data_IF_615211001034
#
_entry.id   IF_615211001034
#
_cell.length_a   1.000
_cell.length_b   1.000
_cell.length_c   1.000
_cell.angle_alpha   90.00
_cell.angle_beta   90.00
_cell.angle_gamma   90.00
#
_symmetry.space_group_name_H-M   'P 1'
#
loop_
_entity.id
_entity.type
_entity.pdbx_description
1 polymer ?
#
# COMPACT_ATOMS: atom_id res chain seq x y z
N UNK A 1 -32.16 -27.69 -24.27
CA UNK A 1 -32.31 -26.14 -23.99
C UNK A 1 -30.61 -26.47 -23.22
N UNK A 2 -29.91 -25.27 -23.50
CA UNK A 2 -28.45 -25.54 -22.88
C UNK A 2 -28.51 -24.68 -21.53
N UNK A 3 -28.36 -25.31 -20.47
CA UNK A 3 -28.34 -24.30 -19.50
C UNK A 3 -27.07 -22.84 -19.47
N UNK A 4 -27.26 -21.90 -19.12
CA UNK A 4 -26.32 -20.62 -19.08
C UNK A 4 -25.00 -21.42 -18.24
N UNK A 5 -23.74 -21.50 -18.49
CA UNK A 5 -22.86 -21.91 -18.19
C UNK A 5 -22.31 -20.52 -17.00
N UNK A 6 -22.87 -20.90 -16.15
CA UNK A 6 -22.40 -19.86 -15.04
C UNK A 6 -20.81 -19.63 -15.00
N UNK A 7 -20.17 -18.68 -15.34
CA UNK A 7 -19.17 -17.74 -15.18
C UNK A 7 -18.37 -18.39 -13.81
N UNK A 8 -17.79 -18.94 -13.53
CA UNK A 8 -17.05 -19.59 -12.49
C UNK A 8 -16.56 -18.23 -11.97
N UNK A 9 -16.71 -17.89 -11.38
CA UNK A 9 -15.31 -16.86 -10.67
C UNK A 9 -14.09 -17.72 -10.69
N UNK A 10 -13.11 -18.26 -10.59
CA UNK A 10 -12.00 -18.56 -10.93
C UNK A 10 -11.72 -18.52 -9.11
N UNK A 11 -11.66 -18.86 -8.54
CA UNK A 11 -11.38 -18.71 -7.04
C UNK A 11 -9.96 -18.89 -7.24
N UNK A 12 -9.34 -17.24 -6.30
CA UNK A 12 -8.06 -17.12 -6.57
C UNK A 12 -7.45 -16.24 -7.41
N UNK A 13 -8.41 -15.96 -8.41
CA UNK A 13 -7.25 -14.62 -9.39
C UNK A 13 -7.11 -13.54 -8.46
N UNK A 14 -5.67 -13.19 -8.53
CA UNK A 14 -4.98 -11.94 -8.08
C UNK A 14 -5.99 -10.81 -8.77
N UNK A 15 -6.70 -10.09 -7.66
CA UNK A 15 -6.81 -8.85 -8.04
C UNK A 15 -6.31 -7.91 -9.10
N UNK A 16 -7.35 -6.97 -9.92
CA UNK A 16 -6.30 -6.10 -10.58
C UNK A 16 -5.93 -5.12 -9.32
N UNK A 17 -4.66 -4.25 -10.50
CA UNK A 17 -4.25 -3.31 -9.88
C UNK A 17 -4.66 -1.90 -9.43
N UNK A 18 -6.18 -1.40 -10.29
CA UNK A 18 -7.40 -0.90 -9.88
C UNK A 18 -8.15 -1.01 -8.85
N UNK A 19 -8.44 -2.75 -8.44
CA UNK A 19 -8.98 -2.93 -6.90
C UNK A 19 -8.02 -2.52 -5.97
N UNK A 20 -6.54 -2.73 -6.49
CA UNK A 20 -5.54 -2.53 -5.07
C UNK A 20 -6.11 -1.12 -4.98
N UNK A 21 -5.32 -0.03 -5.91
CA UNK A 21 -5.65 1.40 -6.04
C UNK A 21 -6.86 2.03 -5.18
N UNK A 22 -8.25 1.44 -5.49
CA UNK A 22 -9.45 1.43 -4.95
C UNK A 22 -9.42 1.31 -3.01
N UNK A 23 -8.94 -0.13 -2.59
CA UNK A 23 -8.68 -0.26 -1.42
C UNK A 23 -7.56 0.61 -0.73
N UNK A 24 -6.44 1.06 -1.51
CA UNK A 24 -5.44 2.19 -0.77
C UNK A 24 -6.26 3.76 -0.86
N UNK A 25 -7.13 4.31 -2.15
CA UNK A 25 -7.53 5.35 -2.08
C UNK A 25 -8.40 5.31 -0.66
N UNK A 26 -9.63 4.01 -0.59
CA UNK A 26 -10.51 4.33 0.21
C UNK A 26 -9.70 4.14 1.98
N UNK A 27 -8.69 3.40 2.11
CA UNK A 27 -7.98 3.61 3.04
C UNK A 27 -7.65 5.03 3.81
N UNK A 28 -6.77 6.06 2.88
CA UNK A 28 -6.24 7.35 2.95
C UNK A 28 -7.02 8.43 3.00
N UNK A 29 -7.78 7.98 1.95
CA UNK A 29 -8.94 9.42 1.88
C UNK A 29 -9.54 9.99 2.98
N UNK A 30 -9.83 9.06 3.75
CA UNK A 30 -10.52 9.60 5.24
C UNK A 30 -9.50 10.18 5.85
N UNK A 31 -8.69 9.83 5.96
CA UNK A 31 -6.84 9.82 6.76
C UNK A 31 -6.65 11.58 6.90
N UNK A 32 -6.53 11.64 5.39
CA UNK A 32 -5.63 12.61 5.33
C UNK A 32 -6.80 13.94 5.06
N UNK A 33 -8.07 14.08 5.12
CA UNK A 33 -8.84 15.53 5.51
C UNK A 33 -8.24 16.53 4.55
N UNK A 34 -7.41 16.39 3.44
CA UNK A 34 -6.92 17.51 2.30
C UNK A 34 -6.10 18.15 2.99
N UNK A 35 -5.06 17.79 3.92
CA UNK A 35 -3.81 17.98 4.67
C UNK A 35 -2.77 17.68 3.95
N UNK A 36 -2.51 16.90 2.76
CA UNK A 36 -1.94 16.64 1.58
C UNK A 36 -2.19 16.84 0.54
N UNK A 37 -1.76 17.49 -0.46
CA UNK A 37 -1.80 17.94 -1.81
C UNK A 37 -2.55 16.86 -2.69
N UNK A 38 -3.51 16.66 -3.29
CA UNK A 38 -4.60 15.62 -3.80
C UNK A 38 -3.62 15.21 -5.12
N UNK A 39 -2.75 15.94 -5.93
CA UNK A 39 -1.82 15.47 -6.85
C UNK A 39 -1.29 14.20 -6.67
N UNK A 40 -0.46 14.52 -5.59
CA UNK A 40 0.58 13.86 -4.79
C UNK A 40 -0.06 12.50 -3.95
N UNK A 41 -1.43 13.03 -3.95
CA UNK A 41 -1.77 11.50 -3.23
C UNK A 41 -2.33 10.59 -4.22
N UNK A 42 -2.61 10.96 -5.25
CA UNK A 42 -3.32 9.78 -6.74
C UNK A 42 -2.00 9.22 -6.76
N UNK A 43 -0.15 10.09 -6.96
CA UNK A 43 0.78 9.55 -7.23
C UNK A 43 1.04 8.35 -6.67
N UNK A 44 0.85 8.86 -5.06
CA UNK A 44 1.25 7.90 -4.06
C UNK A 44 0.25 6.61 -3.90
N UNK A 45 -0.73 6.77 -4.17
CA UNK A 45 -2.39 5.35 -4.46
C UNK A 45 -1.72 4.56 -5.46
N UNK A 46 -1.30 5.35 -6.75
CA UNK A 46 -0.74 4.51 -7.98
C UNK A 46 0.68 3.48 -7.67
N UNK A 47 1.26 4.26 -7.27
CA UNK A 47 2.68 4.11 -6.58
C UNK A 47 2.54 2.71 -5.72
N UNK A 48 2.00 2.62 -5.13
CA UNK A 48 1.34 1.74 -4.20
C UNK A 48 0.24 0.54 -4.74
N UNK A 49 -0.15 1.00 -5.65
CA UNK A 49 -1.05 -0.31 -6.14
C UNK A 49 0.22 -0.91 -7.12
N UNK A 50 0.86 -0.19 -7.94
CA UNK A 50 1.73 -1.02 -8.56
C UNK A 50 2.65 -1.89 -7.76
N UNK A 51 3.37 -1.19 -6.82
CA UNK A 51 4.27 -1.54 -6.02
C UNK A 51 4.02 -3.08 -5.18
N UNK A 52 2.92 -3.24 -4.09
CA UNK A 52 2.19 -4.16 -4.03
C UNK A 52 1.29 -4.80 -4.70
N UNK A 53 0.69 -4.77 -5.64
CA UNK A 53 0.44 -5.50 -6.65
C UNK A 53 1.74 -6.67 -7.73
N UNK A 54 2.64 -6.04 -7.50
CA UNK A 54 3.96 -6.61 -7.70
C UNK A 54 4.34 -7.51 -7.12
N UNK A 55 4.37 -7.31 -5.35
CA UNK A 55 4.73 -8.19 -4.36
C UNK A 55 3.44 -9.20 -4.24
N UNK A 56 2.37 -9.06 -4.19
CA UNK A 56 1.33 -9.73 -4.38
C UNK A 56 1.75 -11.03 -5.20
N UNK A 57 1.92 -10.55 -6.81
CA UNK A 57 1.76 -11.48 -7.92
C UNK A 57 3.02 -12.59 -7.30
N UNK A 58 4.25 -11.79 -7.02
CA UNK A 58 5.40 -12.93 -6.28
C UNK A 58 5.21 -13.92 -5.19
N UNK A 59 4.94 -13.34 -4.69
CA UNK A 59 4.18 -14.20 -3.04
C UNK A 59 3.51 -15.54 -3.65
N UNK A 60 2.16 -14.32 -4.15
CA UNK A 60 1.18 -15.49 -4.94
C UNK A 60 2.19 -17.03 -5.92
N UNK A 61 3.16 -16.34 -6.33
CA UNK A 61 3.91 -17.64 -7.52
C UNK A 61 4.72 -18.54 -6.27
N UNK A 62 5.64 -17.48 -5.41
CA UNK A 62 6.04 -18.50 -4.43
C UNK A 62 5.35 -19.41 -3.65
N UNK A 63 4.24 -18.88 -2.79
CA UNK A 63 3.36 -19.75 -2.10
C UNK A 63 2.28 -20.38 -2.76
N UNK A 64 2.27 -21.26 -3.26
CA UNK A 64 1.23 -21.93 -4.22
C UNK A 64 0.20 -22.66 -3.24
N UNK A 65 0.25 -22.81 -1.77
CA UNK A 65 -0.71 -23.02 -0.74
C UNK A 65 -1.50 -21.95 -0.35
N UNK A 66 -0.94 -20.67 -0.40
CA UNK A 66 -0.90 -19.88 0.24
C UNK A 66 -1.89 -18.44 -0.94
N UNK A 67 -2.53 -19.08 -2.14
CA UNK A 67 -3.08 -18.82 -3.20
C UNK A 67 -4.33 -17.50 -2.72
N UNK A 68 -4.92 -17.83 -1.92
CA UNK A 68 -5.93 -17.19 -1.51
C UNK A 68 -5.85 -16.10 -0.43
N UNK A 69 -4.33 -16.35 0.23
CA UNK A 69 -4.02 -14.92 0.97
C UNK A 69 -3.17 -13.63 -0.14
N UNK A 70 -3.01 -14.27 -1.19
CA UNK A 70 -2.21 -13.55 -1.87
C UNK A 70 -3.35 -12.97 -3.43
N UNK A 71 -4.51 -13.17 -3.41
CA UNK A 71 -5.76 -12.95 -4.25
C UNK A 71 -6.40 -11.87 -3.91
N UNK A 72 -6.17 -11.01 -2.97
CA UNK A 72 -7.09 -9.95 -2.42
C UNK A 72 -5.70 -8.94 -1.45
N UNK A 73 -6.04 -7.93 -2.12
CA UNK A 73 -4.97 -6.87 -0.62
C UNK A 73 -5.73 -6.58 0.45
N UNK A 74 -5.09 -6.76 1.47
CA UNK A 74 -5.47 -6.85 2.82
C UNK A 74 -4.79 -4.88 3.00
N UNK A 75 -5.60 -4.45 3.90
CA UNK A 75 -5.66 -3.00 4.42
C UNK A 75 -4.14 -3.04 4.98
N UNK A 76 -4.36 -4.08 6.37
CA UNK A 76 -3.32 -4.49 7.16
C UNK A 76 -1.99 -4.31 6.75
N UNK A 77 -1.38 -4.41 4.76
CA UNK A 77 -0.52 -4.69 4.82
C UNK A 77 0.49 -3.31 4.28
N UNK A 78 -0.90 -1.69 4.39
CA UNK A 78 -0.05 -1.07 4.59
C UNK A 78 0.54 -0.47 5.57
N UNK A 79 0.20 -1.03 7.00
CA UNK A 79 0.79 -1.01 8.01
C UNK A 79 2.56 -1.61 8.28
N UNK A 80 2.65 -2.40 7.32
CA UNK A 80 4.01 -3.26 7.49
C UNK A 80 5.42 -2.00 7.28
N UNK A 81 6.07 -2.54 7.83
CA UNK A 81 7.45 -1.70 8.34
C UNK A 81 7.67 -1.15 6.44
N UNK A 82 8.00 -2.28 5.98
CA UNK A 82 8.55 -2.30 4.09
C UNK A 82 7.80 -1.36 3.48
N UNK A 83 6.21 -1.19 3.43
CA UNK A 83 5.22 -0.85 3.39
C UNK A 83 5.12 0.76 3.28
N UNK A 84 5.32 1.15 4.72
CA UNK A 84 5.33 2.29 5.35
C UNK A 84 7.16 3.32 4.69
N UNK A 85 7.87 2.15 4.92
CA UNK A 85 9.37 3.05 4.04
C UNK A 85 9.58 3.36 2.91
N UNK A 86 8.74 2.48 1.99
CA UNK A 86 8.05 2.61 1.06
C UNK A 86 6.88 4.02 0.50
N UNK A 87 6.36 4.49 1.31
CA UNK A 87 5.54 5.61 1.29
C UNK A 87 6.71 6.77 2.11
N UNK A 88 7.52 6.64 2.65
CA UNK A 88 8.05 7.98 3.34
C UNK A 88 9.54 8.37 2.25
N UNK A 89 10.37 7.12 1.54
CA UNK A 89 11.13 7.25 0.43
C UNK A 89 10.33 8.13 -0.61
N UNK A 90 8.91 7.47 -1.22
CA UNK A 90 8.34 8.39 -2.25
C UNK A 90 7.97 9.30 -1.71
N UNK A 91 7.86 9.94 -0.60
CA UNK A 91 7.21 11.54 -0.21
C UNK A 91 8.37 11.80 -0.01
N UNK A 92 9.41 11.57 0.47
CA UNK A 92 10.20 12.04 0.81
C UNK A 92 11.28 12.74 -0.53
N UNK A 93 11.28 11.66 -2.04
CA UNK A 93 11.46 12.15 -3.09
C UNK A 93 10.61 13.42 -3.80
N UNK A 94 8.80 13.31 -3.61
CA UNK A 94 8.12 14.34 -4.00
C UNK A 94 8.88 15.88 -3.06
N UNK A 95 8.57 15.44 -2.09
CA UNK A 95 8.74 16.79 -1.27
C UNK A 95 9.44 16.60 -0.05
N UNK A 96 10.80 16.79 -0.18
CA UNK A 96 11.78 16.51 1.04
C UNK A 96 11.30 17.74 2.02
N UNK A 97 11.14 18.65 2.37
CA UNK A 97 10.25 19.45 3.36
C UNK A 97 9.46 18.92 3.94
N UNK A 98 8.47 19.06 3.24
CA UNK A 98 6.79 18.68 4.11
C UNK A 98 6.79 16.82 4.14
N UNK A 99 8.08 15.71 3.85
CA UNK A 99 6.98 14.41 4.01
C UNK A 99 7.39 13.87 5.74
N UNK A 100 8.00 14.84 6.74
CA UNK A 100 7.54 14.44 8.27
C UNK A 100 6.37 14.42 8.14
N UNK A 101 5.74 15.52 8.34
CA UNK A 101 4.31 15.85 8.25
C UNK A 101 3.29 15.14 7.62
N UNK A 102 3.68 14.49 6.05
CA UNK A 102 3.14 13.71 5.43
C UNK A 102 3.03 12.35 6.10
N UNK A 103 4.18 12.05 6.37
CA UNK A 103 4.48 10.72 7.20
C UNK A 103 3.66 10.55 8.45
N UNK A 104 3.38 11.39 9.33
CA UNK A 104 2.59 11.80 10.63
C UNK A 104 1.02 11.51 10.18
N UNK A 105 0.21 12.13 9.44
CA UNK A 105 -0.68 12.15 9.04
C UNK A 105 -1.22 11.15 8.40
N UNK A 106 -0.20 10.20 7.80
CA UNK A 106 -0.66 9.10 6.69
C UNK A 106 -0.47 7.90 8.06
N UNK A 107 0.69 7.75 8.98
CA UNK A 107 0.97 6.82 9.54
C UNK A 107 0.30 7.14 11.03
N UNK A 108 -0.61 8.34 11.14
CA UNK A 108 -1.13 8.95 12.58
C UNK A 108 -0.48 8.75 13.59
N UNK A 109 0.72 9.37 13.76
CA UNK A 109 2.19 9.05 14.63
C UNK A 109 2.33 10.62 15.04
N UNK A 110 2.45 11.39 16.04
CA UNK A 110 3.07 11.90 17.09
C UNK A 110 4.29 12.18 16.63
N UNK A 111 5.18 13.07 17.18
CA UNK A 111 6.68 13.44 16.87
C UNK A 111 7.42 12.36 17.36
N UNK A 112 7.57 11.96 18.20
CA UNK A 112 8.35 10.95 19.30
C UNK A 112 8.40 9.98 18.22
N UNK A 113 6.81 8.99 17.67
CA UNK A 113 6.58 8.19 17.04
C UNK A 113 7.37 8.22 16.08
N UNK A 114 7.44 9.63 14.87
CA UNK A 114 7.99 9.37 14.16
C UNK A 114 9.42 9.19 14.28
N UNK A 115 10.25 9.74 15.38
CA UNK A 115 11.84 9.81 15.60
C UNK A 115 11.81 8.48 15.40
N UNK A 116 10.94 7.66 16.36
CA UNK A 116 11.25 6.41 16.63
C UNK A 116 11.75 5.63 14.98
N UNK A 117 10.40 5.70 14.45
CA UNK A 117 10.20 5.09 12.95
C UNK A 117 11.25 5.44 12.24
N UNK A 118 12.20 6.68 12.46
CA UNK A 118 12.57 6.78 11.36
C UNK A 118 13.81 6.37 11.76
N UNK A 119 14.52 6.51 13.02
CA UNK A 119 15.42 5.71 13.48
C UNK A 119 15.32 4.07 13.16
N UNK A 120 14.41 3.54 13.14
CA UNK A 120 13.91 1.96 12.66
C UNK A 120 14.55 1.81 11.03
N UNK A 121 13.82 3.02 10.28
CA UNK A 121 13.79 2.70 8.68
C UNK A 121 15.77 3.03 8.48
N UNK A 122 16.44 4.12 9.25
CA UNK A 122 17.39 4.31 8.94
C UNK A 122 18.30 3.15 9.78
N UNK A 123 18.45 2.46 10.54
CA UNK A 123 18.77 1.01 10.53
C UNK A 123 18.73 -0.20 9.51
N UNK A 124 17.27 -0.36 9.25
CA UNK A 124 16.99 -1.18 8.22
C UNK A 124 17.64 -0.96 7.04
N UNK A 125 17.69 0.45 6.62
CA UNK A 125 18.41 0.52 4.73
C UNK A 125 20.00 1.11 5.10
N UNK A 126 20.83 0.91 6.40
CA UNK A 126 22.24 0.77 6.41
C UNK A 126 22.55 -0.96 7.00
N UNK A 127 21.59 -1.94 7.51
CA UNK A 127 22.31 -3.50 7.30
C UNK A 127 22.22 -3.40 6.26
#
# INVERSE_FOLDING_TARGET
MSTPMSLEKKPNKLESKKSFYKTIENYYNPIVNDKIPNGLLLNLYSYLAKSQHKIYKALRKKHPKSKARYSSFKTKDLHYPFTQYGITNFLKEKDAVNYTTYCKILFKMNDEELAKYLKEKHTYETK
#
